data_IF_421545203306
#
_entry.id   IF_421545203306
#
_cell.length_a   1.000
_cell.length_b   1.000
_cell.length_c   1.000
_cell.angle_alpha   90.00
_cell.angle_beta   90.00
_cell.angle_gamma   90.00
#
_symmetry.space_group_name_H-M   'P 1'
#
loop_
_entity.id
_entity.type
_entity.pdbx_description
1 polymer ?
#
# COMPACT_ATOMS: atom_id res chain seq x y z
N UNK A 1 42.05 22.25 31.92
CA UNK A 1 41.17 23.16 31.75
C UNK A 1 40.58 23.02 30.15
N UNK A 2 41.67 22.98 28.92
CA UNK A 2 41.84 22.81 27.86
C UNK A 2 40.99 21.19 27.65
N UNK A 3 41.82 20.38 28.21
CA UNK A 3 42.00 19.02 28.47
C UNK A 3 40.02 18.41 28.35
N UNK A 4 39.82 19.05 29.66
CA UNK A 4 38.21 19.16 29.78
C UNK A 4 37.02 19.90 29.02
N UNK A 5 37.61 20.77 28.65
CA UNK A 5 36.97 21.17 27.15
C UNK A 5 36.87 20.45 25.93
N UNK A 6 37.94 19.52 25.72
CA UNK A 6 37.81 19.27 24.44
C UNK A 6 37.87 17.78 24.70
N UNK A 7 37.52 17.17 25.83
CA UNK A 7 36.40 15.88 26.47
C UNK A 7 35.21 16.34 26.01
N UNK A 8 34.16 17.33 26.47
CA UNK A 8 33.54 17.64 26.80
C UNK A 8 32.70 17.38 25.30
N UNK A 9 33.59 18.41 24.81
CA UNK A 9 32.88 18.67 22.96
C UNK A 9 33.14 17.51 21.83
N UNK A 10 34.63 16.68 22.47
CA UNK A 10 34.02 15.22 22.05
C UNK A 10 33.29 14.07 21.94
N UNK A 11 32.58 14.16 23.39
CA UNK A 11 31.57 13.34 23.79
C UNK A 11 30.37 14.15 23.02
N UNK A 12 30.18 15.27 23.04
CA UNK A 12 28.95 15.74 22.98
C UNK A 12 28.98 15.95 21.06
N UNK A 13 29.93 15.68 20.62
CA UNK A 13 30.15 15.45 18.90
C UNK A 13 30.18 14.00 18.43
N UNK A 14 30.53 12.92 19.39
CA UNK A 14 30.57 11.75 19.28
C UNK A 14 29.08 10.85 19.52
N UNK A 15 28.13 11.52 20.18
CA UNK A 15 26.84 11.33 19.69
C UNK A 15 26.48 10.71 18.49
N UNK A 16 26.15 9.72 18.06
CA UNK A 16 25.97 9.58 16.73
C UNK A 16 24.82 10.46 16.69
N UNK A 17 25.02 11.12 15.41
CA UNK A 17 23.80 11.93 14.72
C UNK A 17 23.03 11.48 14.19
N UNK A 18 23.03 9.89 15.00
CA UNK A 18 21.54 8.64 14.12
C UNK A 18 19.84 9.28 14.37
N UNK A 19 19.84 10.36 15.27
CA UNK A 19 18.33 10.62 15.17
C UNK A 19 17.82 11.35 13.94
N UNK A 20 19.01 11.18 12.54
CA UNK A 20 18.05 11.92 11.52
C UNK A 20 17.55 10.63 10.45
N UNK A 21 17.47 9.79 10.71
CA UNK A 21 16.53 8.45 10.32
C UNK A 21 15.32 8.40 11.06
N UNK A 22 14.22 9.23 11.14
CA UNK A 22 12.79 9.60 11.61
C UNK A 22 12.36 7.97 11.54
N UNK A 23 12.33 7.29 10.49
CA UNK A 23 11.84 6.26 9.67
C UNK A 23 12.91 5.34 9.73
N UNK A 24 12.76 3.76 9.83
CA UNK A 24 13.28 2.68 9.51
C UNK A 24 12.93 2.57 7.55
N UNK A 25 13.98 1.76 6.89
CA UNK A 25 14.05 1.29 5.42
C UNK A 25 12.29 0.08 5.41
N UNK A 26 12.42 -0.81 5.99
CA UNK A 26 11.39 -1.50 5.90
C UNK A 26 9.78 -0.33 6.23
N UNK A 27 9.83 0.58 6.80
CA UNK A 27 8.70 1.46 7.28
C UNK A 27 8.51 2.13 5.73
N UNK A 28 9.38 2.75 5.41
CA UNK A 28 9.63 3.49 4.24
C UNK A 28 9.02 2.82 2.96
N UNK A 29 9.57 1.06 2.92
CA UNK A 29 9.46 0.21 1.68
C UNK A 29 8.10 -0.19 1.98
N UNK A 30 7.19 -0.75 2.91
CA UNK A 30 5.70 -0.73 2.90
C UNK A 30 4.99 0.47 2.80
N UNK A 31 5.27 1.53 2.81
CA UNK A 31 4.33 2.57 2.45
C UNK A 31 4.88 2.90 1.24
N UNK A 32 5.88 2.73 0.42
CA UNK A 32 5.88 2.16 -1.08
C UNK A 32 5.12 1.40 -1.70
N UNK A 33 5.07 0.12 -1.11
CA UNK A 33 4.50 -0.98 -1.95
C UNK A 33 3.01 -1.23 -1.67
N UNK A 34 2.07 0.00 -0.83
CA UNK A 34 0.86 -0.13 -0.75
C UNK A 34 0.40 1.06 -1.06
N UNK A 35 1.26 1.97 -1.31
CA UNK A 35 1.22 3.19 -2.54
C UNK A 35 1.12 4.62 -1.69
N UNK A 36 1.53 4.51 -0.51
CA UNK A 36 1.13 5.78 0.29
C UNK A 36 2.36 7.12 -0.07
N UNK A 37 3.46 6.33 -0.60
CA UNK A 37 4.44 6.83 -0.49
C UNK A 37 4.60 7.16 -2.55
N UNK A 38 5.13 7.83 -3.37
CA UNK A 38 5.51 7.55 -4.83
C UNK A 38 6.50 6.31 -4.72
N UNK A 39 6.73 5.94 -5.56
CA UNK A 39 8.09 5.27 -5.86
C UNK A 39 9.05 5.90 -6.34
N UNK A 40 10.27 6.70 -5.67
CA UNK A 40 11.17 7.19 -5.61
C UNK A 40 11.86 7.15 -7.57
N UNK A 41 11.71 8.23 -8.19
CA UNK A 41 12.56 7.95 -9.69
C UNK A 41 14.23 7.83 -8.77
N UNK A 42 15.49 7.94 -9.59
CA UNK A 42 16.81 7.65 -9.29
C UNK A 42 16.86 9.30 -9.34
N UNK A 43 16.24 9.75 -9.66
CA UNK A 43 16.69 11.73 -9.06
C UNK A 43 15.78 11.66 -8.02
N UNK A 44 15.19 11.25 -7.36
CA UNK A 44 14.16 12.10 -6.47
C UNK A 44 14.22 11.35 -5.33
N UNK A 45 14.67 9.89 -5.18
CA UNK A 45 15.06 9.29 -4.17
C UNK A 45 15.46 9.99 -2.50
N UNK A 46 16.52 10.59 -2.62
CA UNK A 46 16.85 11.61 -1.54
C UNK A 46 16.30 12.44 -0.96
N UNK A 47 14.62 13.10 -1.56
CA UNK A 47 13.85 14.35 -1.08
C UNK A 47 12.67 14.14 -0.38
N UNK A 48 12.27 12.78 0.25
CA UNK A 48 11.13 12.88 0.77
C UNK A 48 11.41 13.72 1.75
N UNK A 49 10.12 15.27 1.50
CA UNK A 49 10.07 15.87 3.41
C UNK A 49 9.68 15.04 4.10
N UNK A 50 10.03 15.05 5.71
CA UNK A 50 9.49 14.29 6.88
C UNK A 50 7.22 14.42 6.96
N UNK A 51 7.31 15.56 6.42
CA UNK A 51 5.95 15.91 5.92
C UNK A 51 5.05 15.40 4.85
N UNK A 52 6.14 14.27 4.17
CA UNK A 52 4.76 13.84 3.37
C UNK A 52 5.15 12.11 3.70
N UNK A 53 6.05 12.10 4.52
CA UNK A 53 5.70 10.70 5.23
C UNK A 53 4.86 10.88 6.52
N UNK A 54 4.67 12.03 6.88
CA UNK A 54 3.82 12.01 8.33
C UNK A 54 2.42 11.83 7.46
N UNK A 55 2.31 12.22 6.13
CA UNK A 55 0.75 12.37 5.55
C UNK A 55 0.65 10.90 5.11
N UNK A 56 1.60 10.42 4.76
CA UNK A 56 1.47 8.70 4.56
C UNK A 56 0.81 7.98 5.29
N UNK A 57 1.56 8.34 6.57
CA UNK A 57 1.54 7.36 8.12
C UNK A 57 -0.27 7.87 8.24
N UNK A 58 -0.97 9.50 8.43
CA UNK A 58 -1.95 9.34 8.86
C UNK A 58 -3.06 8.99 7.83
N UNK A 59 -2.50 8.50 6.25
CA UNK A 59 -3.65 7.94 5.70
C UNK A 59 -3.47 6.77 5.46
N UNK A 60 -2.53 5.80 6.00
CA UNK A 60 -2.15 4.71 6.49
C UNK A 60 -3.31 4.37 7.89
N UNK A 61 -3.00 4.93 8.80
CA UNK A 61 -3.92 4.48 10.07
C UNK A 61 -5.41 5.33 10.03
N UNK A 62 -5.76 5.58 8.93
CA UNK A 62 -6.96 6.00 8.49
C UNK A 62 -7.36 4.88 8.04
N UNK A 63 -6.73 4.16 7.14
CA UNK A 63 -7.73 2.74 6.33
C UNK A 63 -7.25 1.69 7.28
N UNK A 64 -6.23 2.22 8.62
CA UNK A 64 -6.19 0.54 9.08
C UNK A 64 -6.61 0.84 10.62
N UNK A 65 -7.99 2.27 10.47
CA UNK A 65 -9.09 2.13 11.34
C UNK A 65 -8.25 1.68 12.60
N UNK A 66 -7.33 3.22 12.87
CA UNK A 66 -6.70 3.17 14.30
C UNK A 66 -6.04 4.63 14.28
N UNK A 67 -6.29 5.19 15.68
CA UNK A 67 -5.81 6.50 16.04
C UNK A 67 -5.28 7.49 15.01
N UNK A 68 -5.47 8.10 14.10
CA UNK A 68 -4.63 8.75 13.41
C UNK A 68 -4.03 10.24 14.62
N UNK A 69 -2.36 9.55 14.22
CA UNK A 69 -1.10 9.99 15.55
C UNK A 69 -0.37 10.93 14.28
N UNK A 70 -0.51 10.80 12.92
CA UNK A 70 0.65 10.60 11.95
C UNK A 70 2.20 10.11 12.13
N UNK A 71 2.56 9.81 13.22
CA UNK A 71 4.04 8.81 13.55
C UNK A 71 3.71 7.39 13.45
N UNK A 72 5.22 7.01 13.36
CA UNK A 72 5.04 5.57 13.56
C UNK A 72 5.38 4.74 14.67
N UNK A 73 3.96 4.82 15.80
CA UNK A 73 3.58 4.60 16.57
C UNK A 73 3.53 3.11 17.06
N UNK A 74 3.20 2.54 18.01
CA UNK A 74 3.44 0.46 18.36
C UNK A 74 2.03 0.30 17.79
N UNK A 75 0.55 0.59 17.48
CA UNK A 75 -0.59 0.22 16.86
C UNK A 75 0.05 0.38 15.41
N UNK A 76 0.44 1.11 14.91
CA UNK A 76 0.66 1.65 13.76
C UNK A 76 1.61 0.09 12.91
N UNK A 77 2.64 -0.15 13.69
CA UNK A 77 3.83 -1.04 13.54
C UNK A 77 2.76 -2.32 13.89
N UNK A 78 2.09 -2.81 14.60
CA UNK A 78 1.18 -4.02 14.91
C UNK A 78 0.52 -3.73 13.48
N UNK A 79 -0.56 -2.71 13.06
CA UNK A 79 -1.01 -3.07 11.87
C UNK A 79 -0.37 -3.63 10.74
N UNK A 80 1.17 -2.94 10.48
CA UNK A 80 1.85 -3.31 9.11
C UNK A 80 2.49 -4.82 9.82
N UNK A 81 2.50 -5.51 10.59
CA UNK A 81 2.65 -6.74 11.15
C UNK A 81 1.59 -7.79 10.55
N UNK A 82 0.59 -7.10 10.38
CA UNK A 82 -0.57 -8.56 10.06
C UNK A 82 -0.25 -8.92 8.87
N UNK A 83 -0.66 -10.36 8.12
CA UNK A 83 -0.48 -10.52 6.93
C UNK A 83 -1.86 -9.96 6.29
N UNK A 84 -1.80 -9.15 5.02
CA UNK A 84 -2.88 -9.07 4.12
C UNK A 84 -2.37 -9.14 2.61
N UNK A 85 -3.34 -8.50 1.78
CA UNK A 85 -2.88 -8.69 0.44
C UNK A 85 -2.26 -7.55 0.09
N UNK A 86 -1.68 -8.30 -1.07
CA UNK A 86 -0.34 -7.09 -1.85
C UNK A 86 -1.09 -6.14 -2.26
N UNK A 87 -2.43 -5.99 -3.05
CA UNK A 87 -2.98 -5.20 -3.52
C UNK A 87 -2.95 -3.38 -2.78
N UNK A 88 -2.47 -2.48 -3.38
CA UNK A 88 -2.37 -1.17 -3.08
C UNK A 88 -3.69 -0.61 -1.86
N UNK A 89 -4.01 0.05 -1.66
CA UNK A 89 -4.76 0.64 -0.42
C UNK A 89 -5.31 1.73 -0.70
N UNK A 90 -4.89 2.35 -1.72
CA UNK A 90 -5.14 4.15 -2.46
C UNK A 90 -5.76 3.41 -3.71
N UNK A 91 -7.18 4.28 -3.59
CA UNK A 91 -7.79 2.97 -4.84
C UNK A 91 -7.27 3.56 -6.27
N UNK A 92 -7.18 2.91 -7.42
CA UNK A 92 -6.84 3.00 -8.42
C UNK A 92 -7.94 4.05 -9.28
N UNK A 93 -8.83 4.13 -8.66
CA UNK A 93 -9.12 5.63 -8.89
C UNK A 93 -8.34 6.94 -9.75
N UNK A 94 -7.15 7.32 -8.44
CA UNK A 94 -6.29 8.41 -8.68
C UNK A 94 -5.59 8.19 -10.45
N UNK A 95 -5.03 6.54 -10.16
CA UNK A 95 -4.31 6.62 -11.63
C UNK A 95 -5.43 6.30 -12.82
N UNK A 96 -6.62 5.94 -12.49
CA UNK A 96 -7.75 6.11 -13.35
C UNK A 96 -8.57 7.21 -13.42
N UNK A 97 -8.27 8.35 -13.00
CA UNK A 97 -8.89 9.13 -13.00
C UNK A 97 -8.33 10.05 -14.23
N UNK A 98 -7.27 10.02 -14.65
CA UNK A 98 -6.72 10.20 -15.87
C UNK A 98 -7.38 9.25 -16.88
N UNK A 99 -7.89 8.13 -16.78
CA UNK A 99 -8.43 7.52 -17.83
C UNK A 99 -9.98 7.81 -18.06
N UNK A 100 -10.91 8.90 -16.56
CA UNK A 100 -11.88 8.53 -16.26
C UNK A 100 -12.86 9.64 -16.74
N UNK A 101 -12.00 10.80 -17.53
CA UNK A 101 -12.92 11.75 -18.72
C UNK A 101 -13.41 10.94 -19.07
N UNK A 102 -13.39 9.65 -19.25
CA UNK A 102 -14.21 8.81 -20.66
C UNK A 102 -15.67 7.87 -20.36
N UNK A 103 -15.37 7.90 -19.00
CA UNK A 103 -16.70 6.53 -19.15
C UNK A 103 -17.18 7.01 -17.46
N UNK A 104 -18.07 7.72 -17.17
CA UNK A 104 -19.19 7.09 -16.16
C UNK A 104 -20.60 6.06 -16.25
N UNK A 105 -20.83 5.36 -15.97
CA UNK A 105 -22.11 5.05 -15.54
C UNK A 105 -21.74 3.54 -15.01
N UNK A 106 -21.47 2.88 -13.33
CA UNK A 106 -20.91 2.22 -12.79
C UNK A 106 -20.03 0.77 -13.23
N UNK A 107 -19.06 0.36 -12.12
CA UNK A 107 -18.54 -0.50 -11.48
C UNK A 107 -17.89 0.08 -10.17
N UNK A 108 -18.65 0.02 -8.73
CA UNK A 108 -17.89 0.78 -8.07
C UNK A 108 -16.52 0.18 -7.59
N UNK A 109 -15.94 -0.70 -7.50
CA UNK A 109 -14.89 -1.32 -7.46
C UNK A 109 -13.97 -2.26 -8.75
N UNK A 110 -13.31 -1.57 -9.85
CA UNK A 110 -12.69 -2.70 -10.77
C UNK A 110 -13.93 -2.23 -12.12
N UNK A 111 -12.57 -3.16 -13.03
CA UNK A 111 -13.19 -3.24 -14.35
C UNK A 111 -14.39 -4.35 -14.11
N UNK A 112 -15.61 -4.54 -14.74
CA UNK A 112 -17.11 -5.23 -14.86
C UNK A 112 -16.81 -6.43 -15.63
N UNK A 113 -16.64 -7.86 -15.63
CA UNK A 113 -16.17 -8.87 -16.81
C UNK A 113 -18.19 -8.89 -16.94
N UNK A 114 -17.34 -8.23 -18.72
CA UNK A 114 -18.50 -8.30 -19.88
C UNK A 114 -19.56 -9.85 -19.83
N UNK A 115 -19.04 -10.84 -19.87
CA UNK A 115 -19.48 -11.97 -19.91
C UNK A 115 -19.80 -12.30 -18.46
N UNK A 116 -21.05 -13.10 -18.21
CA UNK A 116 -21.59 -13.61 -17.51
C UNK A 116 -20.95 -15.04 -17.18
N UNK A 117 -20.47 -15.78 -17.79
CA UNK A 117 -19.72 -17.17 -17.86
C UNK A 117 -18.26 -16.83 -17.90
N UNK A 118 -17.52 -17.09 -16.78
CA UNK A 118 -16.16 -16.54 -16.68
C UNK A 118 -15.45 -18.19 -15.98
N UNK A 119 -14.27 -18.45 -17.25
CA UNK A 119 -13.76 -19.58 -17.30
C UNK A 119 -12.39 -19.52 -16.63
N UNK A 120 -11.58 -20.33 -15.62
CA UNK A 120 -10.94 -20.04 -15.14
C UNK A 120 -9.82 -21.49 -14.81
N UNK A 121 -8.51 -20.91 -15.37
CA UNK A 121 -7.69 -22.46 -15.73
C UNK A 121 -7.11 -22.25 -14.25
N UNK A 122 -6.68 -23.25 -13.83
CA UNK A 122 -5.57 -23.62 -12.57
C UNK A 122 -4.17 -23.73 -13.84
N UNK A 123 -3.12 -23.13 -13.55
CA UNK A 123 -1.78 -23.61 -14.16
C UNK A 123 -1.18 -24.06 -13.21
N UNK A 124 -1.01 -25.07 -12.54
CA UNK A 124 0.18 -26.36 -11.52
C UNK A 124 1.35 -25.36 -11.95
N UNK A 125 1.92 -24.43 -11.09
CA UNK A 125 3.13 -24.45 -11.95
C UNK A 125 4.42 -25.69 -12.02
N UNK A 126 4.09 -27.08 -11.91
CA UNK A 126 4.63 -27.93 -12.39
C UNK A 126 4.49 -27.83 -13.88
N UNK A 127 5.83 -28.42 -14.85
CA UNK A 127 5.77 -28.72 -16.07
C UNK A 127 5.66 -30.48 -16.63
N UNK A 128 4.23 -30.65 -16.19
CA UNK A 128 3.28 -31.94 -16.03
C UNK A 128 2.08 -31.89 -16.87
N UNK A 129 2.62 -32.25 -18.19
CA UNK A 129 1.05 -32.66 -19.02
C UNK A 129 0.34 -33.78 -18.46
N UNK A 130 -0.92 -33.13 -17.97
CA UNK A 130 -2.16 -34.10 -17.43
C UNK A 130 -3.43 -33.16 -17.64
N UNK A 131 -4.24 -33.64 -18.38
CA UNK A 131 -5.69 -32.94 -18.62
C UNK A 131 -6.21 -32.58 -17.65
N UNK A 132 -6.01 -31.35 -17.23
CA UNK A 132 -6.87 -30.40 -16.49
C UNK A 132 -8.26 -30.41 -17.04
N UNK A 133 -9.34 -30.96 -16.47
CA UNK A 133 -10.47 -30.52 -17.17
C UNK A 133 -10.77 -29.63 -16.68
N UNK A 134 -12.25 -27.92 -17.33
CA UNK A 134 -12.02 -26.88 -17.15
C UNK A 134 -13.16 -27.33 -15.71
N UNK A 135 -12.82 -26.43 -14.81
CA UNK A 135 -13.93 -25.98 -13.67
C UNK A 135 -14.79 -25.03 -14.18
N UNK A 136 -16.18 -24.91 -14.18
CA UNK A 136 -16.50 -23.74 -14.55
C UNK A 136 -17.26 -22.68 -13.00
N UNK A 137 -17.18 -22.05 -12.94
CA UNK A 137 -17.95 -21.17 -11.96
C UNK A 137 -18.90 -20.49 -12.01
N UNK A 138 -20.37 -21.42 -12.26
CA UNK A 138 -21.35 -20.05 -12.46
C UNK A 138 -21.63 -19.11 -11.50
N UNK A 139 -21.25 -17.86 -11.21
CA UNK A 139 -21.46 -16.89 -10.57
C UNK A 139 -23.06 -16.25 -11.46
N UNK A 140 -23.65 -16.89 -11.03
CA UNK A 140 -25.20 -16.08 -11.36
C UNK A 140 -25.11 -14.62 -10.25
N UNK A 141 -25.17 -13.27 -10.74
CA UNK A 141 -25.50 -12.63 -10.55
C UNK A 141 -26.82 -12.29 -10.25
N UNK A 142 -27.45 -12.39 -8.96
CA UNK A 142 -28.74 -12.28 -8.33
C UNK A 142 -29.27 -11.03 -9.22
N UNK A 143 -30.43 -11.08 -9.63
CA UNK A 143 -31.66 -10.64 -10.53
C UNK A 143 -32.01 -9.92 -9.24
N UNK A 144 -32.09 -8.28 -9.04
CA UNK A 144 -33.51 -7.50 -9.22
C UNK A 144 -34.16 -6.97 -10.13
N UNK A 145 -35.44 -7.91 -10.35
CA UNK A 145 -36.24 -7.07 -10.87
C UNK A 145 -37.28 -7.62 -10.05
N UNK A 146 -37.64 -6.44 -9.34
CA UNK A 146 -39.03 -5.85 -8.49
C UNK A 146 -39.79 -6.18 -10.09
N UNK A 147 -41.29 -7.27 -9.97
CA UNK A 147 -42.29 -7.27 -10.65
C UNK A 147 -43.22 -7.95 -9.55
N UNK A 148 -44.16 -7.11 -9.65
CA UNK A 148 -44.85 -6.63 -8.77
C UNK A 148 -46.38 -7.42 -9.64
N UNK A 149 -46.85 -9.24 -8.78
CA UNK A 149 -48.17 -8.71 -8.95
C UNK A 149 -48.72 -9.67 -8.52
#
# INVERSE_FOLDING_TARGET
MTLLVVYIVYSVTLLPTSLVTAYSKQEVEYLEEFGYLPKPTPDVARMLSETVIEEAIRELQLYGNIPITGKMDAATRELMSRKRCGLSDRPIEEALRRRRRYQKRFALMGPKWTKQIVTYRCGDGSGGGGDGGMKYILVICGGTTDESF
#
